data_IF_714005708891
#
_entry.id   IF_714005708891
#
_cell.length_a   1.000
_cell.length_b   1.000
_cell.length_c   1.000
_cell.angle_alpha   90.00
_cell.angle_beta   90.00
_cell.angle_gamma   90.00
#
_symmetry.space_group_name_H-M   'P 1'
#
loop_
_entity.id
_entity.type
_entity.pdbx_description
1 polymer ?
#
# COMPACT_ATOMS: atom_id res chain seq x y z
N UNK A 1 -15.06 6.56 -19.48
CA UNK A 1 -14.50 6.39 -18.46
C UNK A 1 -13.87 6.00 -18.01
N UNK A 2 -13.48 6.13 -18.00
CA UNK A 2 -13.12 4.92 -16.77
C UNK A 2 -14.20 5.52 -15.95
N UNK A 3 -13.61 4.91 -16.10
CA UNK A 3 -14.93 5.21 -14.82
C UNK A 3 -13.87 5.50 -13.43
N UNK A 4 -13.19 6.04 -13.50
CA UNK A 4 -12.57 5.98 -12.84
C UNK A 4 -13.13 5.99 -11.40
N UNK A 5 -14.79 6.28 -11.23
CA UNK A 5 -15.02 6.32 -10.54
C UNK A 5 -15.06 5.24 -9.22
N UNK A 6 -14.54 3.92 -9.83
CA UNK A 6 -14.65 2.76 -9.27
C UNK A 6 -13.32 2.36 -9.29
N UNK A 7 -12.13 3.44 -8.42
CA UNK A 7 -10.99 3.23 -8.58
C UNK A 7 -11.15 2.46 -6.83
N UNK A 8 -10.90 1.14 -5.75
CA UNK A 8 -11.34 1.33 -4.92
C UNK A 8 -10.25 1.69 -3.50
N UNK A 9 -10.81 2.83 -2.82
CA UNK A 9 -9.53 3.24 -2.00
C UNK A 9 -9.47 2.27 -0.90
N UNK A 10 -8.33 2.44 0.17
CA UNK A 10 -8.38 1.24 1.16
C UNK A 10 -7.90 2.37 2.29
N UNK A 11 -8.27 2.08 3.32
CA UNK A 11 -8.30 3.04 4.58
C UNK A 11 -6.92 2.43 5.33
N UNK A 12 -5.85 3.72 5.34
CA UNK A 12 -4.55 3.56 6.15
C UNK A 12 -4.64 3.36 7.54
N UNK A 13 -5.26 2.51 8.42
CA UNK A 13 -5.09 3.11 9.58
C UNK A 13 -3.93 3.50 10.14
N UNK A 14 -4.54 3.87 11.87
CA UNK A 14 -3.68 4.42 12.43
C UNK A 14 -2.09 3.47 12.77
N UNK A 15 -1.89 2.36 12.60
CA UNK A 15 -0.46 1.91 12.58
C UNK A 15 0.12 1.29 11.32
N UNK A 16 -0.37 2.65 10.13
CA UNK A 16 0.57 2.17 9.17
C UNK A 16 0.01 0.99 8.27
N UNK A 17 -1.21 0.30 8.60
CA UNK A 17 -1.72 -0.88 7.97
C UNK A 17 -2.84 -0.58 7.16
N UNK A 18 -3.02 -1.22 5.87
CA UNK A 18 -4.29 -1.46 5.06
C UNK A 18 -4.48 -2.82 4.72
N UNK A 19 -5.45 -3.04 4.81
CA UNK A 19 -6.30 -4.29 4.23
C UNK A 19 -6.52 -4.34 2.82
N UNK A 20 -5.74 -5.66 2.35
CA UNK A 20 -5.81 -6.09 0.52
C UNK A 20 -6.52 -7.44 0.43
N UNK A 21 -7.08 -7.49 -0.11
CA UNK A 21 -8.60 -8.68 -1.09
C UNK A 21 -6.96 -9.40 -1.89
N UNK A 22 -7.38 -10.80 -1.29
CA UNK A 22 -6.57 -11.75 -1.72
C UNK A 22 -6.21 -11.54 -3.30
N UNK A 23 -7.24 -11.04 -4.00
CA UNK A 23 -6.84 -11.23 -5.70
C UNK A 23 -6.09 -9.95 -5.73
N UNK A 24 -6.00 -8.96 -4.92
CA UNK A 24 -5.37 -7.66 -5.58
C UNK A 24 -3.91 -8.17 -4.93
N UNK A 25 -3.37 -9.01 -3.91
CA UNK A 25 -2.33 -9.92 -3.45
C UNK A 25 -1.46 -10.24 -4.62
N UNK A 26 -2.17 -11.04 -5.15
CA UNK A 26 -2.05 -12.27 -6.64
C UNK A 26 -1.81 -11.61 -7.13
N UNK A 27 -2.36 -10.66 -7.86
CA UNK A 27 -2.17 -9.67 -8.88
C UNK A 27 -0.88 -8.93 -8.88
N UNK A 28 -0.39 -8.41 -7.62
CA UNK A 28 1.09 -7.84 -7.57
C UNK A 28 1.92 -8.57 -6.97
N UNK A 29 1.71 -9.84 -6.80
CA UNK A 29 2.85 -10.51 -6.09
C UNK A 29 3.65 -10.48 -5.11
N UNK A 30 2.26 -10.09 -3.84
CA UNK A 30 2.63 -9.87 -2.75
C UNK A 30 2.15 -10.79 -1.98
N UNK A 31 3.35 -11.63 -1.23
CA UNK A 31 3.17 -13.36 -0.12
C UNK A 31 2.34 -13.14 0.91
N UNK A 32 0.94 -13.42 1.07
CA UNK A 32 0.48 -13.74 1.98
C UNK A 32 1.43 -13.69 3.06
N UNK A 33 1.60 -13.95 4.50
CA UNK A 33 2.12 -14.34 5.41
C UNK A 33 4.05 -13.70 4.96
N UNK A 34 4.22 -12.85 3.88
CA UNK A 34 5.35 -12.97 3.96
C UNK A 34 5.80 -11.07 3.95
N UNK A 35 7.11 -10.56 3.30
CA UNK A 35 7.54 -9.47 3.36
C UNK A 35 7.27 -8.68 2.33
N UNK A 36 7.78 -7.43 1.81
CA UNK A 36 7.56 -6.79 0.95
C UNK A 36 8.37 -5.40 0.95
N UNK A 37 8.75 -5.13 -0.19
CA UNK A 37 10.35 -3.98 -0.03
C UNK A 37 9.55 -3.07 -0.28
N UNK A 38 9.76 -1.98 0.71
CA UNK A 38 9.42 -0.48 -0.03
C UNK A 38 10.73 0.17 -0.84
N UNK A 39 10.11 0.44 -1.48
CA UNK A 39 11.19 1.33 -2.97
C UNK A 39 10.86 3.05 -2.42
N UNK A 40 10.78 3.25 -3.95
CA UNK A 40 10.49 4.64 -3.66
C UNK A 40 9.54 5.04 -2.85
N UNK A 41 9.67 6.52 -1.98
CA UNK A 41 8.78 7.18 -0.99
C UNK A 41 8.84 8.52 -1.53
N UNK A 42 7.65 8.79 -2.02
CA UNK A 42 7.52 10.65 -2.32
C UNK A 42 6.61 11.11 -1.77
N UNK A 43 6.29 12.16 -1.63
CA UNK A 43 5.13 13.15 -0.82
C UNK A 43 4.11 12.55 -0.92
N UNK A 44 2.77 11.77 -2.21
CA UNK A 44 1.83 11.10 -2.20
C UNK A 44 2.16 10.10 -3.00
N UNK A 45 3.31 9.53 -2.59
CA UNK A 45 3.69 7.59 -2.85
C UNK A 45 3.78 7.09 -2.03
N UNK A 46 3.88 5.63 -2.16
CA UNK A 46 4.87 4.66 -2.05
C UNK A 46 4.82 3.83 -2.46
N UNK A 47 6.23 3.13 -3.25
CA UNK A 47 6.40 2.27 -3.86
C UNK A 47 6.89 0.50 -3.13
N UNK A 48 6.10 -0.29 -3.76
CA UNK A 48 6.08 -1.28 -3.02
C UNK A 48 7.06 -2.57 -4.37
N UNK A 49 7.83 -3.52 -3.54
CA UNK A 49 8.64 -4.85 -4.46
C UNK A 49 8.45 -5.57 -3.74
N UNK A 50 7.98 -7.14 -4.82
CA UNK A 50 7.54 -7.90 -4.34
C UNK A 50 9.16 -8.61 -4.00
N UNK A 51 8.78 -8.83 -2.27
CA UNK A 51 11.04 -9.23 -1.92
C UNK A 51 11.04 -9.44 -0.93
N UNK A 52 12.09 -10.07 -0.56
CA UNK A 52 12.24 -11.53 0.66
C UNK A 52 12.40 -10.50 1.52
N UNK A 53 13.33 -9.17 1.96
CA UNK A 53 13.97 -8.70 2.92
C UNK A 53 13.25 -7.59 2.98
N UNK A 54 11.90 -7.39 3.03
CA UNK A 54 11.44 -6.07 3.13
C UNK A 54 11.32 -5.47 4.57
N UNK A 55 10.64 -4.25 4.44
CA UNK A 55 10.60 -3.54 5.68
C UNK A 55 8.96 -3.41 6.22
N UNK A 56 8.27 -3.63 4.92
CA UNK A 56 6.62 -4.01 5.23
C UNK A 56 6.18 -5.52 5.37
N UNK A 57 5.01 -5.62 5.84
CA UNK A 57 4.95 -7.42 5.56
C UNK A 57 3.08 -7.12 5.43
N UNK A 58 3.05 -8.69 4.70
CA UNK A 58 1.41 -8.89 4.88
C UNK A 58 1.36 -10.15 5.65
N UNK A 59 0.03 -9.81 6.48
CA UNK A 59 -0.57 -10.77 7.11
C UNK A 59 -0.58 -11.69 6.54
N UNK A 60 -1.24 -13.60 7.03
CA UNK A 60 -1.82 -14.09 6.16
C UNK A 60 -3.38 -13.62 5.96
N UNK A 61 -3.84 -12.77 6.54
CA UNK A 61 -5.35 -12.29 6.30
C UNK A 61 -5.65 -11.54 5.58
N UNK A 62 -4.04 -10.54 4.76
CA UNK A 62 -4.14 -9.70 3.96
C UNK A 62 -3.57 -8.15 4.60
N UNK A 63 -3.58 -8.27 5.96
CA UNK A 63 -3.14 -6.77 6.57
C UNK A 63 -1.50 -6.62 5.84
N UNK A 64 -1.72 -5.50 5.32
CA UNK A 64 -0.22 -5.34 4.55
C UNK A 64 -0.05 -3.90 5.42
N UNK A 65 1.16 -3.99 6.12
CA UNK A 65 1.69 -3.18 7.32
C UNK A 65 2.95 -2.06 6.91
N UNK A 66 2.92 -1.07 6.54
CA UNK A 66 4.18 -0.41 6.29
C UNK A 66 5.17 0.20 7.32
N UNK A 67 6.01 0.25 8.34
CA UNK A 67 6.34 0.96 9.22
C UNK A 67 6.23 2.71 9.38
N UNK A 68 5.55 3.32 10.09
CA UNK A 68 5.36 4.41 10.35
C UNK A 68 6.31 5.25 10.12
N UNK A 69 7.60 4.99 10.37
CA UNK A 69 8.63 6.23 9.71
C UNK A 69 8.57 6.10 8.20
N UNK A 70 7.93 5.23 7.41
CA UNK A 70 7.86 5.13 6.24
C UNK A 70 6.83 6.66 5.51
N UNK A 71 5.75 6.09 6.32
CA UNK A 71 4.63 7.00 5.97
C UNK A 71 4.93 8.67 6.69
N UNK A 72 5.57 8.67 7.67
CA UNK A 72 6.40 9.76 8.08
C UNK A 72 7.53 10.75 7.06
N UNK A 73 7.69 10.02 5.87
CA UNK A 73 8.11 10.41 4.96
C UNK A 73 7.85 11.26 4.03
N UNK A 74 6.09 10.74 4.04
CA UNK A 74 5.35 11.25 2.92
C UNK A 74 3.86 12.44 3.35
N UNK A 75 3.34 12.71 2.50
CA UNK A 75 2.05 13.56 3.00
C UNK A 75 1.01 12.75 4.02
N UNK A 76 0.70 10.86 3.81
CA UNK A 76 -0.26 10.11 3.82
C UNK A 76 -0.08 10.56 5.34
N UNK A 77 -1.22 10.33 5.99
CA UNK A 77 -1.58 10.22 7.51
C UNK A 77 -1.84 8.88 7.69
N UNK A 78 -1.58 8.40 8.70
CA UNK A 78 -2.16 6.90 9.12
C UNK A 78 -3.51 7.37 10.02
N UNK A 79 -4.20 6.85 9.73
CA UNK A 79 -5.56 6.79 10.59
C UNK A 79 -6.51 8.18 9.96
N UNK A 80 -6.03 8.78 8.71
CA UNK A 80 -6.56 9.84 8.30
C UNK A 80 -6.95 9.56 6.79
N UNK A 81 -5.95 8.96 6.17
CA UNK A 81 -5.48 8.98 4.69
C UNK A 81 -6.57 7.83 4.01
N UNK A 82 -6.64 8.00 2.73
CA UNK A 82 -7.39 7.03 2.19
C UNK A 82 -6.71 6.46 0.54
N UNK A 83 -5.81 4.96 0.59
CA UNK A 83 -5.00 5.54 -0.59
C UNK A 83 -5.93 4.20 -1.60
N UNK A 84 -5.10 4.68 -3.22
CA UNK A 84 -5.32 3.89 -4.08
C UNK A 84 -4.24 3.22 -4.33
N UNK A 85 -4.27 2.07 -5.63
CA UNK A 85 -3.32 1.23 -5.84
C UNK A 85 -3.30 1.70 -7.10
N UNK A 86 -1.97 2.24 -7.40
CA UNK A 86 -1.84 2.43 -9.30
C UNK A 86 -0.60 1.37 -9.59
N UNK A 87 -0.64 0.32 -10.25
CA UNK A 87 0.15 -0.47 -10.75
C UNK A 87 1.41 0.14 -11.91
N UNK A 88 2.70 -0.39 -12.11
CA UNK A 88 3.90 0.27 -12.53
C UNK A 88 4.65 -0.75 -12.63
N UNK A 89 4.82 -1.35 -14.27
CA UNK A 89 5.31 -2.65 -14.59
C UNK A 89 4.99 -3.34 -13.49
N UNK A 90 5.90 -4.22 -12.53
CA UNK A 90 6.11 -4.76 -11.49
C UNK A 90 5.81 -4.37 -10.51
N UNK A 91 5.96 -3.34 -10.11
CA UNK A 91 5.97 -2.64 -8.92
C UNK A 91 4.36 -2.43 -8.81
N UNK A 92 4.28 -1.80 -7.56
CA UNK A 92 2.99 -1.55 -6.75
C UNK A 92 3.07 0.05 -5.80
N UNK A 93 2.23 0.86 -6.64
CA UNK A 93 2.38 2.06 -6.26
C UNK A 93 0.88 2.46 -5.00
N UNK A 94 1.10 2.72 -3.50
CA UNK A 94 0.26 3.23 -2.49
C UNK A 94 0.61 4.94 -2.91
N UNK A 95 -1.18 4.90 -3.37
CA UNK A 95 -0.93 6.61 -3.84
C UNK A 95 -2.04 7.13 -2.82
N UNK A 96 -1.37 8.26 -2.32
CA UNK A 96 -2.66 9.43 -1.86
C UNK A 96 -4.17 9.76 -2.17
N UNK A 97 -5.48 9.45 -1.94
CA UNK A 97 -6.58 9.71 -2.59
C UNK A 97 -7.28 10.56 -1.42
N UNK A 98 -6.60 11.01 -0.97
CA UNK A 98 -7.02 12.15 0.24
C UNK A 98 -7.10 12.02 1.59
N UNK A 99 -7.63 12.79 2.47
CA UNK A 99 -7.94 12.59 3.75
C UNK A 99 -9.28 12.76 4.51
N UNK A 100 -9.50 12.04 5.49
CA UNK A 100 -11.03 12.12 5.92
C UNK A 100 -11.16 13.73 6.12
#
# INVERSE_FOLDING_TARGET
RYDGGWETVYWLDGEGALVLPQQVLASYRLPAGGTVQVGRVCAQSVELWPGQAGEATVSPGGLLRVPLAVWGRTAMQPGRSWLGLLPFRQTLFLVDRGLL
#
